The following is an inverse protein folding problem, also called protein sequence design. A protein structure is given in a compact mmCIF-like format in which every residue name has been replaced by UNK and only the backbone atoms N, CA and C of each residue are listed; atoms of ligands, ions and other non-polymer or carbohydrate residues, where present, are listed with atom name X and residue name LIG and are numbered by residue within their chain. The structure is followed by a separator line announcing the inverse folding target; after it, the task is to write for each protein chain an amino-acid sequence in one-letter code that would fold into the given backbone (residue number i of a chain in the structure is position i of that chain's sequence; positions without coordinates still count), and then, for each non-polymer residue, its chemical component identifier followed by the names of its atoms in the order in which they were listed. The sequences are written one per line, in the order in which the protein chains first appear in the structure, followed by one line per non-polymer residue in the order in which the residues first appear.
data_IF_846668679412
#
_entry.id   IF_846668679412
#
_cell.length_a   1.000
_cell.length_b   1.000
_cell.length_c   1.000
_cell.angle_alpha   90.00
_cell.angle_beta   90.00
_cell.angle_gamma   90.00
#
_symmetry.space_group_name_H-M   'P 1'
#
loop_
_entity.id
_entity.type
_entity.pdbx_description
1 polymer ?
#
# COMPACT_ATOMS: atom_id res chain seq x y z
N UNK A 1 21.60 37.51 -35.49
CA UNK A 1 22.63 36.39 -35.27
C UNK A 1 21.36 34.97 -35.34
N UNK A 2 21.80 34.49 -35.41
CA UNK A 2 21.31 33.06 -35.18
C UNK A 2 20.74 32.63 -34.20
N UNK A 3 19.36 32.21 -33.49
CA UNK A 3 18.49 31.48 -32.19
C UNK A 3 18.81 30.61 -32.01
N UNK A 4 19.09 29.86 -30.99
CA UNK A 4 19.20 28.58 -30.59
C UNK A 4 17.58 28.00 -30.00
N UNK A 5 16.88 27.12 -31.07
CA UNK A 5 15.59 26.64 -30.88
C UNK A 5 15.18 26.18 -29.80
N UNK A 6 16.03 25.51 -28.55
CA UNK A 6 15.58 25.34 -27.92
C UNK A 6 15.77 26.20 -26.43
N UNK A 7 16.60 27.34 -26.03
CA UNK A 7 16.43 28.17 -25.42
C UNK A 7 16.26 29.58 -25.89
N UNK A 8 16.25 30.02 -26.87
CA UNK A 8 15.86 30.91 -27.61
C UNK A 8 16.94 32.01 -27.33
N UNK A 9 18.15 32.01 -26.74
CA UNK A 9 19.38 32.93 -26.83
C UNK A 9 19.81 33.44 -28.39
N UNK A 10 20.37 34.44 -28.40
CA UNK A 10 21.04 34.92 -29.61
C UNK A 10 22.76 34.03 -29.36
N UNK A 11 23.36 33.54 -30.19
CA UNK A 11 24.76 33.35 -30.37
C UNK A 11 25.41 33.84 -31.40
N UNK A 12 26.87 34.04 -31.15
CA UNK A 12 27.61 33.96 -32.27
C UNK A 12 27.85 32.85 -33.08
N UNK A 13 28.28 31.66 -32.85
CA UNK A 13 27.95 30.55 -33.17
C UNK A 13 27.00 29.45 -33.26
N UNK A 14 26.68 29.21 -34.46
CA UNK A 14 25.26 28.13 -34.02
C UNK A 14 25.17 26.60 -34.71
N UNK A 15 25.57 25.46 -34.06
CA UNK A 15 25.00 24.46 -34.42
C UNK A 15 23.88 23.46 -34.89
N UNK A 16 24.04 23.12 -36.22
CA UNK A 16 22.90 22.44 -37.17
C UNK A 16 22.56 21.25 -36.20
N UNK A 17 21.42 20.85 -36.29
CA UNK A 17 20.88 19.20 -36.04
C UNK A 17 20.75 18.81 -37.21
N UNK A 18 20.98 17.43 -37.68
CA UNK A 18 20.77 16.74 -39.44
C UNK A 18 19.55 16.09 -38.41
N UNK A 19 19.30 15.54 -37.58
CA UNK A 19 17.51 14.72 -37.39
C UNK A 19 16.84 15.80 -37.17
N UNK A 20 16.36 16.78 -36.75
CA UNK A 20 15.48 17.65 -36.05
C UNK A 20 15.38 18.67 -37.36
N UNK A 21 16.76 19.26 -38.09
CA UNK A 21 16.88 20.43 -38.92
C UNK A 21 16.71 22.13 -38.02
N UNK A 22 17.03 21.94 -37.08
CA UNK A 22 16.74 23.00 -36.38
C UNK A 22 18.56 23.46 -35.81
N UNK A 23 18.63 24.64 -35.23
CA UNK A 23 19.74 25.67 -35.11
C UNK A 23 19.88 25.64 -33.26
N UNK A 24 21.06 25.05 -33.26
CA UNK A 24 21.30 25.91 -31.44
C UNK A 24 22.34 25.98 -30.95
N UNK A 25 22.95 26.16 -29.86
CA UNK A 25 23.90 27.15 -29.08
C UNK A 25 24.43 26.20 -28.57
N UNK A 26 26.01 26.21 -28.37
CA UNK A 26 27.20 25.42 -27.98
C UNK A 26 26.54 24.33 -26.44
N UNK A 27 25.90 24.72 -25.75
CA UNK A 27 25.26 24.42 -24.86
C UNK A 27 23.83 22.87 -24.89
N UNK A 28 23.25 23.29 -26.89
CA UNK A 28 22.27 22.04 -26.90
C UNK A 28 22.50 22.07 -27.90
N UNK A 29 24.05 21.50 -28.58
CA UNK A 29 24.58 21.09 -29.51
C UNK A 29 24.42 19.68 -29.66
N UNK A 30 24.10 19.14 -28.80
CA UNK A 30 23.95 17.48 -28.70
C UNK A 30 22.61 16.98 -28.86
N UNK A 31 22.04 15.86 -29.31
CA UNK A 31 20.37 15.75 -29.15
C UNK A 31 19.60 15.12 -28.08
N UNK A 32 20.18 15.47 -27.01
CA UNK A 32 19.94 15.26 -25.83
C UNK A 32 19.58 16.14 -25.00
N UNK A 33 20.26 17.24 -25.42
CA UNK A 33 20.51 18.71 -24.68
C UNK A 33 19.58 19.45 -25.40
N UNK A 34 19.00 18.46 -26.39
CA UNK A 34 17.62 19.92 -26.90
C UNK A 34 16.35 19.13 -27.50
N UNK A 35 16.45 17.65 -26.26
CA UNK A 35 15.36 17.19 -27.01
C UNK A 35 15.01 16.34 -28.29
N UNK A 36 16.20 16.31 -28.48
CA UNK A 36 15.88 16.32 -30.44
C UNK A 36 14.67 15.22 -30.51
N UNK A 37 13.83 14.32 -30.37
CA UNK A 37 12.48 13.15 -30.74
C UNK A 37 11.32 14.27 -30.24
N UNK A 38 11.16 15.30 -29.28
CA UNK A 38 10.13 16.31 -29.28
C UNK A 38 10.01 16.89 -29.88
N UNK A 39 11.19 17.50 -31.11
CA UNK A 39 11.16 18.95 -31.75
C UNK A 39 10.74 17.93 -33.11
N UNK A 40 11.58 16.56 -33.25
CA UNK A 40 10.58 16.14 -34.71
C UNK A 40 9.00 15.95 -34.31
N UNK A 41 8.81 15.63 -33.33
CA UNK A 41 7.22 15.27 -33.00
C UNK A 41 6.21 16.70 -33.48
N UNK A 42 6.48 17.42 -32.68
CA UNK A 42 6.16 18.85 -32.95
C UNK A 42 5.97 19.74 -34.43
N UNK A 43 6.99 19.18 -35.00
CA UNK A 43 7.30 19.59 -36.36
C UNK A 43 6.52 18.93 -37.36
N UNK A 44 6.00 17.45 -36.98
CA UNK A 44 4.93 16.50 -37.75
C UNK A 44 3.72 16.96 -37.19
N UNK A 45 3.17 17.84 -36.71
CA UNK A 45 1.67 18.08 -35.98
C UNK A 45 1.14 19.02 -37.29
N UNK A 46 0.24 18.15 -37.69
CA UNK A 46 -1.02 19.34 -38.65
C UNK A 46 -2.36 19.43 -38.09
N UNK A 47 -2.59 20.47 -37.86
CA UNK A 47 -3.59 20.79 -37.36
C UNK A 47 -4.52 20.50 -38.22
N UNK A 48 -5.83 19.77 -37.56
CA UNK A 48 -7.23 19.37 -38.39
C UNK A 48 -8.56 20.58 -38.32
N UNK A 49 -8.33 21.04 -39.02
CA UNK A 49 -9.38 22.33 -39.58
C UNK A 49 -10.94 21.69 -39.16
N UNK A 50 -11.61 22.32 -37.91
CA UNK A 50 -13.07 22.09 -37.98
C UNK A 50 -13.79 23.07 -38.54
N UNK A 51 -14.39 22.56 -39.47
CA UNK A 51 -15.86 23.20 -39.75
C UNK A 51 -16.56 24.09 -39.62
N UNK A 52 -16.86 25.60 -39.21
CA UNK A 52 -17.60 26.38 -38.42
C UNK A 52 -19.18 26.58 -39.11
N UNK A 53 -19.80 25.99 -38.74
CA UNK A 53 -21.56 25.94 -39.26
C UNK A 53 -21.96 26.53 -38.69
N UNK A 54 -22.40 28.02 -38.86
CA UNK A 54 -23.57 29.37 -37.94
C UNK A 54 -24.69 28.83 -38.13
N UNK A 55 -25.53 28.73 -37.27
CA UNK A 55 -27.38 29.12 -37.18
C UNK A 55 -27.68 30.41 -37.26
N UNK A 56 -28.40 30.84 -38.06
CA UNK A 56 -29.16 32.05 -37.74
C UNK A 56 -29.92 31.79 -36.55
N UNK A 57 -30.17 33.11 -35.69
CA UNK A 57 -31.33 33.64 -34.99
C UNK A 57 -32.33 33.71 -35.07
N UNK A 58 -33.29 33.45 -34.52
CA UNK A 58 -35.08 33.85 -34.86
C UNK A 58 -35.46 33.53 -33.07
N UNK A 59 -36.05 34.84 -33.17
CA UNK A 59 -36.73 34.66 -31.46
C UNK A 59 -38.34 35.29 -31.55
N UNK A 60 -39.51 34.60 -30.91
CA UNK A 60 -39.56 33.87 -29.50
C UNK A 60 -40.87 33.33 -29.28
N UNK A 61 -41.03 32.61 -28.17
CA UNK A 61 -42.05 33.03 -27.37
C UNK A 61 -41.66 32.16 -25.86
N UNK A 62 -42.50 32.93 -24.84
CA UNK A 62 -42.34 32.25 -23.98
C UNK A 62 -43.33 30.94 -23.58
N UNK A 63 -42.87 30.41 -22.10
CA UNK A 63 -43.68 29.23 -21.44
C UNK A 63 -42.60 28.55 -20.35
N UNK A 64 -42.48 29.07 -18.71
CA UNK A 64 -41.41 28.50 -17.86
C UNK A 64 -42.49 27.12 -17.41
N UNK A 65 -41.72 26.04 -16.97
CA UNK A 65 -41.71 25.77 -15.56
C UNK A 65 -39.80 25.16 -15.00
N UNK A 66 -39.83 25.86 -14.02
CA UNK A 66 -38.59 25.33 -13.28
C UNK A 66 -38.16 23.88 -13.07
N UNK A 67 -36.88 23.42 -12.90
CA UNK A 67 -36.69 22.27 -12.38
C UNK A 67 -35.19 22.29 -12.41
N UNK A 68 -34.78 22.51 -10.45
CA UNK A 68 -33.69 22.98 -10.71
C UNK A 68 -32.33 21.72 -11.08
N UNK A 69 -31.47 21.86 -12.35
CA UNK A 69 -30.44 21.06 -12.53
C UNK A 69 -29.03 22.33 -12.50
N UNK A 70 -28.19 21.87 -11.34
CA UNK A 70 -27.06 22.52 -11.10
C UNK A 70 -25.79 21.88 -12.18
N UNK A 71 -26.21 22.45 -13.23
CA UNK A 71 -25.11 21.75 -14.08
C UNK A 71 -24.54 22.49 -14.21
N UNK A 72 -22.74 22.15 -12.96
CA UNK A 72 -22.21 22.99 -13.26
C UNK A 72 -21.32 22.74 -14.38
N UNK A 73 -21.11 23.69 -15.80
CA UNK A 73 -20.06 23.66 -16.81
C UNK A 73 -19.03 23.45 -16.33
N UNK A 74 -18.26 22.37 -16.47
CA UNK A 74 -16.85 22.06 -16.57
C UNK A 74 -16.25 23.28 -17.59
N UNK A 75 -15.79 24.51 -17.72
CA UNK A 75 -14.99 24.92 -18.28
C UNK A 75 -13.76 24.35 -19.20
N UNK A 76 -13.39 24.21 -20.41
CA UNK A 76 -12.50 23.32 -21.04
C UNK A 76 -11.23 23.40 -20.75
N UNK A 77 -10.55 22.92 -19.49
CA UNK A 77 -9.28 22.88 -19.55
C UNK A 77 -8.45 23.32 -20.47
N UNK A 78 -8.09 24.61 -20.57
CA UNK A 78 -6.80 25.35 -22.11
C UNK A 78 -5.51 24.01 -21.89
N UNK A 79 -5.28 23.45 -22.78
CA UNK A 79 -4.03 22.68 -22.17
C UNK A 79 -2.71 23.19 -23.30
N UNK A 80 -2.00 23.90 -22.80
CA UNK A 80 -0.91 24.82 -23.22
C UNK A 80 -1.57 26.21 -23.69
N UNK A 81 -0.41 26.68 -23.56
CA UNK A 81 -0.72 28.49 -24.04
C UNK A 81 0.53 28.33 -25.52
N UNK A 82 -0.05 29.09 -26.42
CA UNK A 82 0.91 29.71 -27.65
C UNK A 82 2.21 30.30 -27.14
N UNK A 83 1.94 30.32 -26.37
CA UNK A 83 3.52 31.23 -25.76
C UNK A 83 4.50 30.13 -25.77
N UNK A 84 4.45 28.80 -25.56
CA UNK A 84 5.40 27.52 -25.10
C UNK A 84 5.47 27.70 -23.60
N UNK A 85 4.67 28.07 -22.69
CA UNK A 85 4.53 27.37 -21.33
C UNK A 85 3.59 26.50 -20.73
N UNK A 86 4.47 25.52 -20.42
CA UNK A 86 3.86 24.33 -20.26
C UNK A 86 3.32 24.23 -18.58
N UNK A 87 2.44 24.59 -18.58
CA UNK A 87 1.95 24.27 -16.91
C UNK A 87 1.27 22.42 -17.00
N UNK A 88 2.50 22.23 -15.68
CA UNK A 88 2.20 20.73 -15.43
C UNK A 88 0.65 21.23 -14.02
N UNK A 89 0.22 20.38 -14.55
CA UNK A 89 -1.10 20.37 -13.74
C UNK A 89 -0.60 18.28 -13.51
N UNK A 90 -0.75 18.12 -12.24
CA UNK A 90 -0.70 17.15 -11.37
C UNK A 90 -2.34 17.14 -11.54
N UNK A 91 -2.88 16.14 -12.26
CA UNK A 91 -4.19 15.30 -12.67
C UNK A 91 -4.33 14.67 -11.48
N UNK A 92 -5.38 15.56 -9.70
CA UNK A 92 -5.42 14.52 -8.76
C UNK A 92 -6.76 13.66 -9.23
N UNK A 93 -6.83 12.53 -9.51
CA UNK A 93 -8.03 12.16 -9.88
C UNK A 93 -8.63 11.19 -8.41
N UNK A 94 -9.90 11.78 -8.27
CA UNK A 94 -10.48 11.63 -7.13
C UNK A 94 -11.16 10.29 -6.81
N UNK A 95 -11.01 9.34 -5.79
CA UNK A 95 -11.10 7.60 -5.97
C UNK A 95 -12.00 7.81 -6.09
N UNK A 96 -12.90 6.87 -7.26
CA UNK A 96 -14.54 6.94 -7.40
C UNK A 96 -15.47 5.91 -6.12
N UNK A 97 -16.13 6.34 -5.62
CA UNK A 97 -16.97 5.75 -4.76
C UNK A 97 -16.71 4.07 -4.63
N UNK A 98 -16.94 3.36 -5.73
CA UNK A 98 -16.98 2.25 -6.31
C UNK A 98 -15.87 1.64 -7.00
N UNK A 99 -14.28 2.27 -6.27
CA UNK A 99 -13.22 1.93 -6.52
C UNK A 99 -12.49 0.31 -6.99
N UNK A 100 -13.31 -0.56 -5.90
CA UNK A 100 -13.13 -1.51 -6.29
C UNK A 100 -13.82 -2.61 -6.94
N UNK A 101 -15.16 -2.31 -7.90
CA UNK A 101 -16.04 -2.77 -8.47
C UNK A 101 -15.20 -2.82 -10.12
N UNK A 102 -15.54 -4.01 -10.67
CA UNK A 102 -15.01 -4.35 -11.91
C UNK A 102 -15.29 -2.92 -12.83
N UNK A 103 -16.44 -2.19 -12.91
CA UNK A 103 -16.90 -1.37 -13.72
C UNK A 103 -15.85 0.08 -13.23
N UNK A 104 -15.77 0.30 -12.08
CA UNK A 104 -14.96 1.69 -11.95
C UNK A 104 -13.44 1.91 -12.62
N UNK A 105 -13.11 1.07 -13.62
CA UNK A 105 -12.31 1.56 -14.63
C UNK A 105 -10.57 1.60 -13.85
N UNK A 106 -10.10 1.01 -12.89
CA UNK A 106 -9.32 1.21 -12.24
C UNK A 106 -9.01 -1.12 -12.19
N UNK A 107 -7.73 -1.14 -12.68
CA UNK A 107 -7.39 -2.82 -12.92
C UNK A 107 -6.16 -2.31 -11.92
N UNK A 108 -6.46 -3.54 -10.37
CA UNK A 108 -5.30 -3.49 -9.55
C UNK A 108 -4.62 -5.19 -9.96
N UNK A 109 -3.28 -4.73 -10.76
CA UNK A 109 -2.60 -5.46 -11.14
C UNK A 109 -1.54 -6.50 -9.65
N UNK A 110 -2.00 -7.71 -9.21
CA UNK A 110 -1.38 -8.28 -8.46
C UNK A 110 -2.16 -8.77 -7.22
N UNK A 111 -3.56 -8.66 -7.28
CA UNK A 111 -4.79 -9.12 -6.71
C UNK A 111 -5.14 -10.24 -7.21
N UNK A 112 -5.11 -11.42 -6.23
CA UNK A 112 -5.69 -12.58 -6.68
C UNK A 112 -7.19 -12.44 -6.39
N UNK A 113 -8.05 -13.35 -7.23
CA UNK A 113 -9.58 -13.55 -7.19
C UNK A 113 -10.00 -11.74 -6.52
N UNK A 114 -10.08 -11.14 -7.69
CA UNK A 114 -9.83 -9.14 -7.51
C UNK A 114 -11.37 -9.01 -7.86
N UNK A 115 -12.50 -10.01 -8.34
CA UNK A 115 -13.80 -10.05 -8.24
C UNK A 115 -14.66 -10.59 -7.07
N UNK A 116 -13.72 -11.23 -5.96
CA UNK A 116 -14.63 -11.24 -5.25
C UNK A 116 -14.45 -10.46 -3.74
N UNK A 117 -15.63 -11.30 -2.62
CA UNK A 117 -16.02 -10.20 -1.28
C UNK A 117 -14.59 -10.52 -0.78
N UNK A 118 -14.94 -8.96 0.02
CA UNK A 118 -13.56 -8.97 1.30
C UNK A 118 -13.82 -10.18 1.89
N UNK A 119 -15.15 -10.78 2.81
CA UNK A 119 -15.11 -11.80 3.47
C UNK A 119 -14.69 -13.04 3.21
N UNK A 120 -14.37 -13.40 1.54
CA UNK A 120 -13.64 -14.79 1.06
C UNK A 120 -12.50 -14.39 1.00
N UNK A 121 -11.50 -13.22 0.57
CA UNK A 121 -10.29 -13.07 0.94
C UNK A 121 -9.78 -13.12 2.18
N UNK A 122 -10.43 -12.69 3.22
CA UNK A 122 -10.15 -12.92 4.72
C UNK A 122 -10.57 -14.68 5.17
N UNK A 123 -11.42 -14.90 4.34
CA UNK A 123 -11.27 -16.55 4.88
C UNK A 123 -10.75 -17.43 4.45
N UNK A 124 -10.36 -17.24 3.00
CA UNK A 124 -9.12 -17.87 1.98
C UNK A 124 -8.05 -17.57 2.97
N UNK A 125 -7.54 -16.64 3.47
CA UNK A 125 -6.21 -15.91 3.77
C UNK A 125 -6.09 -17.03 5.63
N UNK A 126 -7.47 -16.73 6.30
CA UNK A 126 -7.25 -17.00 7.22
C UNK A 126 -7.29 -18.88 7.48
N UNK A 127 -7.95 -19.42 6.29
CA UNK A 127 -7.09 -20.98 6.13
C UNK A 127 -6.62 -21.19 5.87
N UNK A 128 -5.55 -20.33 5.10
CA UNK A 128 -4.22 -20.61 4.73
C UNK A 128 -3.88 -20.80 6.17
N UNK A 129 -3.13 -19.52 6.85
CA UNK A 129 -2.51 -19.20 8.12
C UNK A 129 -2.82 -20.18 8.74
N UNK A 130 -4.33 -20.73 8.78
CA UNK A 130 -4.76 -21.58 10.61
C UNK A 130 -3.84 -22.93 9.62
N UNK A 131 -3.83 -23.43 8.79
CA UNK A 131 -3.38 -24.60 7.90
C UNK A 131 -1.77 -24.42 8.23
N UNK A 132 -1.06 -23.04 7.77
CA UNK A 132 0.58 -22.72 8.23
C UNK A 132 0.62 -23.52 9.69
N UNK A 133 -0.25 -22.64 10.54
CA UNK A 133 -0.50 -22.84 12.03
C UNK A 133 -0.07 -24.84 12.58
N UNK A 134 -1.04 -25.01 11.69
CA UNK A 134 -0.82 -26.75 12.05
C UNK A 134 0.44 -27.15 11.88
N UNK A 135 0.80 -27.15 10.36
CA UNK A 135 1.88 -27.81 10.45
C UNK A 135 2.84 -27.51 10.89
N UNK A 136 3.22 -25.80 11.22
CA UNK A 136 4.45 -25.40 11.64
C UNK A 136 4.42 -25.64 13.24
N UNK A 137 3.72 -26.30 13.66
CA UNK A 137 3.44 -26.59 15.30
C UNK A 137 3.10 -28.04 15.30
N UNK A 138 3.12 -28.72 14.08
CA UNK A 138 2.67 -30.74 14.64
C UNK A 138 3.86 -31.35 15.05
N UNK A 139 4.96 -30.82 14.74
CA UNK A 139 6.16 -31.85 15.14
C UNK A 139 6.35 -31.23 16.71
N UNK A 140 6.61 -30.12 16.81
CA UNK A 140 6.46 -29.56 18.18
C UNK A 140 5.56 -29.69 19.79
N UNK A 141 3.98 -30.31 19.02
CA UNK A 141 3.22 -30.88 20.38
C UNK A 141 3.33 -32.23 20.31
N UNK A 142 3.39 -32.88 21.62
CA UNK A 142 2.87 -34.08 21.85
C UNK A 142 2.09 -34.60 21.81
N UNK A 143 1.40 -36.22 21.36
CA UNK A 143 0.31 -36.37 21.19
C UNK A 143 -0.63 -36.21 22.21
N UNK A 144 -0.40 -36.09 23.82
CA UNK A 144 -1.08 -35.66 24.91
C UNK A 144 -1.73 -34.62 24.31
N UNK A 145 -1.20 -33.74 23.83
CA UNK A 145 -1.74 -31.94 23.91
C UNK A 145 -1.80 -32.17 22.58
N UNK A 146 -2.58 -32.99 21.91
CA UNK A 146 -3.15 -32.05 20.18
C UNK A 146 -4.13 -31.16 20.38
N UNK A 147 -5.08 -30.68 21.20
CA UNK A 147 -6.07 -29.89 21.35
C UNK A 147 -5.04 -28.36 20.86
N UNK A 148 -3.82 -28.31 21.58
CA UNK A 148 -2.96 -26.98 21.23
C UNK A 148 -2.45 -26.43 20.03
N UNK A 149 -2.52 -27.48 19.27
CA UNK A 149 -2.33 -27.16 17.66
C UNK A 149 -3.37 -26.19 17.16
N UNK A 150 -5.03 -26.43 17.56
CA UNK A 150 -5.84 -25.77 17.12
C UNK A 150 -5.47 -24.44 17.34
N UNK A 151 -5.49 -24.21 18.95
CA UNK A 151 -5.32 -22.46 19.48
C UNK A 151 -4.48 -22.13 19.38
N UNK A 152 -2.85 -22.62 18.82
CA UNK A 152 -1.65 -22.24 18.68
C UNK A 152 -2.07 -21.70 16.75
N UNK A 153 -2.33 -22.75 15.97
CA UNK A 153 -3.21 -22.33 14.69
C UNK A 153 -4.20 -20.89 14.59
N UNK A 154 -4.96 -21.00 15.46
CA UNK A 154 -6.13 -19.90 15.96
C UNK A 154 -5.00 -18.38 16.50
N UNK A 155 -4.19 -18.54 17.51
CA UNK A 155 -3.34 -17.45 17.52
C UNK A 155 -2.94 -16.74 16.62
N UNK A 156 -2.52 -17.49 15.20
CA UNK A 156 -1.64 -17.18 14.38
C UNK A 156 -2.37 -16.38 13.21
N UNK A 157 -3.68 -16.70 13.24
CA UNK A 157 -4.73 -16.21 12.54
C UNK A 157 -4.73 -15.31 12.99
N UNK A 158 -5.40 -15.11 14.50
CA UNK A 158 -5.81 -13.75 14.71
C UNK A 158 -4.37 -12.97 14.95
N UNK A 159 -3.29 -12.66 15.33
CA UNK A 159 -2.12 -12.25 15.06
C UNK A 159 -2.00 -11.64 13.44
N UNK A 160 -2.28 -12.34 12.39
CA UNK A 160 -2.73 -11.70 11.33
C UNK A 160 -3.54 -10.78 10.74
N UNK A 161 -5.11 -11.25 11.26
CA UNK A 161 -6.41 -10.43 11.03
C UNK A 161 -6.35 -9.44 12.31
N UNK A 162 -5.88 -9.29 13.16
CA UNK A 162 -5.80 -8.22 13.96
C UNK A 162 -4.75 -7.39 13.72
N UNK A 163 -3.69 -7.23 13.00
CA UNK A 163 -2.56 -6.63 12.61
C UNK A 163 -3.17 -5.99 11.01
N UNK A 164 -4.24 -6.77 10.10
CA UNK A 164 -4.88 -6.28 8.74
C UNK A 164 -5.94 -5.34 9.02
N UNK A 165 -6.67 -5.17 10.45
CA UNK A 165 -7.44 -4.59 11.06
C UNK A 165 -7.28 -3.72 11.32
N UNK A 166 -6.09 -3.50 12.15
CA UNK A 166 -5.37 -2.21 12.52
C UNK A 166 -5.71 -1.44 11.41
N UNK A 167 -4.74 -1.67 10.38
CA UNK A 167 -4.98 -1.12 8.96
C UNK A 167 -5.91 -0.14 8.55
N UNK A 168 -6.54 -1.35 8.53
CA UNK A 168 -8.08 -1.13 7.93
C UNK A 168 -8.72 0.05 9.10
N UNK A 169 -9.00 -0.27 9.92
CA UNK A 169 -9.43 0.64 10.72
C UNK A 169 -8.70 1.89 11.07
N UNK A 170 -7.40 2.42 10.85
CA UNK A 170 -6.81 3.87 10.37
C UNK A 170 -6.90 4.26 9.49
N UNK A 171 -7.38 3.25 8.35
CA UNK A 171 -7.76 4.22 6.75
C UNK A 171 -9.09 4.61 6.77
N UNK A 172 -10.00 3.93 7.69
CA UNK A 172 -11.91 4.54 7.91
C UNK A 172 -11.56 5.57 8.65
N UNK A 173 -10.79 5.51 9.59
CA UNK A 173 -10.93 6.55 10.33
C UNK A 173 -10.29 8.09 9.70
N UNK A 174 -9.03 7.69 8.52
CA UNK A 174 -9.08 8.74 7.27
C UNK A 174 -10.31 9.00 6.65
N UNK A 175 -11.68 8.26 6.22
CA UNK A 175 -12.46 8.42 5.27
C UNK A 175 -11.66 7.60 3.89
N UNK A 176 -10.75 6.92 4.27
CA UNK A 176 -9.79 6.24 3.20
C UNK A 176 -10.93 4.80 2.48
N UNK A 177 -10.64 4.75 1.05
CA UNK A 177 -11.48 3.87 0.95
C UNK A 177 -10.63 2.38 0.61
N UNK A 178 -10.94 1.52 1.08
CA UNK A 178 -10.01 0.53 1.31
C UNK A 178 -10.67 -1.17 1.82
N UNK A 179 -9.93 -2.10 1.13
CA UNK A 179 -10.53 -3.82 1.08
C UNK A 179 -9.48 -4.23 1.43
N UNK A 180 -9.86 -5.66 2.43
CA UNK A 180 -8.71 -6.49 2.44
C UNK A 180 -9.06 -7.27 1.03
N UNK A 181 -7.29 -7.90 0.68
CA UNK A 181 -7.60 -7.93 -1.00
C UNK A 181 -5.93 -9.53 -0.90
N UNK A 182 -6.43 -10.99 -1.10
CA UNK A 182 -4.94 -11.59 -1.18
C UNK A 182 -4.14 -11.30 -2.37
N UNK A 183 -2.67 -11.16 -2.27
CA UNK A 183 -2.01 -10.59 -2.91
C UNK A 183 -1.26 -12.08 -3.73
N UNK A 184 -1.20 -11.90 -5.02
CA UNK A 184 -0.47 -13.20 -5.83
C UNK A 184 0.79 -13.50 -5.61
N UNK A 185 1.82 -12.15 -4.95
CA UNK A 185 3.37 -12.16 -4.85
C UNK A 185 3.21 -12.75 -3.10
N UNK A 186 2.17 -12.13 -2.33
CA UNK A 186 2.30 -12.80 -1.35
C UNK A 186 2.07 -14.18 -0.47
N UNK A 187 0.88 -14.61 -1.42
CA UNK A 187 0.41 -16.10 -1.47
C UNK A 187 1.95 -17.30 -2.30
N UNK A 188 2.43 -16.33 -3.02
CA UNK A 188 3.77 -16.96 -3.73
C UNK A 188 4.61 -17.36 -3.16
N UNK A 189 5.12 -16.10 -2.07
CA UNK A 189 6.22 -15.52 -0.84
C UNK A 189 5.73 -16.74 0.90
N UNK A 190 4.76 -17.15 0.59
CA UNK A 190 3.96 -18.02 1.59
C UNK A 190 4.44 -19.30 1.48
N UNK A 191 4.30 -19.60 0.05
CA UNK A 191 4.58 -20.81 -0.41
C UNK A 191 6.13 -21.17 -0.46
N UNK A 192 6.80 -20.82 -0.98
CA UNK A 192 8.31 -20.71 -0.93
C UNK A 192 8.85 -20.66 0.27
N UNK A 193 8.39 -19.90 1.14
CA UNK A 193 8.55 -19.97 2.69
C UNK A 193 8.53 -21.31 3.23
N UNK A 194 7.59 -21.69 2.47
CA UNK A 194 7.32 -23.16 3.81
C UNK A 194 6.05 -22.79 4.88
N UNK A 195 5.11 -21.32 4.81
CA UNK A 195 5.00 -21.31 5.61
C UNK A 195 5.62 -20.27 6.47
N UNK A 196 7.22 -20.01 6.79
CA UNK A 196 7.74 -19.22 7.97
C UNK A 196 7.18 -18.10 7.68
N UNK A 197 6.90 -17.30 6.59
CA UNK A 197 6.54 -15.90 6.52
C UNK A 197 5.10 -15.96 5.73
N UNK A 198 4.06 -15.74 6.29
CA UNK A 198 2.97 -15.72 5.71
C UNK A 198 2.56 -14.68 5.59
N UNK A 199 2.28 -13.65 4.81
CA UNK A 199 1.78 -12.84 3.83
C UNK A 199 0.85 -13.03 3.14
N UNK A 200 -0.64 -13.77 3.10
CA UNK A 200 -1.48 -14.09 2.18
C UNK A 200 -2.19 -12.64 1.28
N UNK A 201 -2.35 -11.90 1.99
CA UNK A 201 -2.90 -10.50 1.61
C UNK A 201 -2.62 -9.28 2.19
N UNK A 202 -3.29 -8.18 1.46
CA UNK A 202 -2.91 -7.02 2.69
C UNK A 202 -4.55 -5.90 2.27
N UNK A 203 -4.08 -4.99 3.68
CA UNK A 203 -5.22 -4.07 2.85
C UNK A 203 -4.60 -2.86 2.36
N UNK A 204 -5.74 -3.05 1.08
CA UNK A 204 -5.27 -2.11 -0.17
C UNK A 204 -6.18 -1.19 0.46
N UNK A 205 -5.13 0.26 0.18
CA UNK A 205 -5.88 1.33 0.54
C UNK A 205 -5.56 2.49 -0.10
N UNK A 206 -6.67 3.32 -0.68
CA UNK A 206 -6.79 4.22 -1.97
C UNK A 206 -6.62 5.42 -1.19
N UNK A 207 -6.37 6.38 -2.23
CA UNK A 207 -5.71 7.73 -1.46
C UNK A 207 -4.67 8.10 -0.80
N UNK A 208 -3.71 7.10 -0.63
CA UNK A 208 -2.66 7.44 0.48
C UNK A 208 -1.30 8.27 -0.68
N UNK A 209 -1.17 9.54 0.13
CA UNK A 209 0.24 9.68 -0.25
C UNK A 209 1.21 9.20 -0.01
N UNK A 210 2.67 9.16 -0.87
CA UNK A 210 3.58 8.26 -0.74
C UNK A 210 4.48 8.54 0.61
N UNK A 211 4.49 9.58 0.71
CA UNK A 211 5.04 10.37 2.41
C UNK A 211 4.01 11.57 3.34
N UNK A 212 3.28 10.67 4.03
CA UNK A 212 2.17 11.57 4.61
C UNK A 212 1.94 10.60 6.22
N UNK A 213 1.47 12.04 6.78
CA UNK A 213 1.09 11.34 8.29
C UNK A 213 0.17 10.18 8.11
N UNK A 214 -0.72 10.07 7.38
CA UNK A 214 -2.02 9.79 7.20
C UNK A 214 -1.36 8.30 6.67
N UNK A 215 -0.32 7.95 5.34
CA UNK A 215 0.18 6.70 5.45
C UNK A 215 1.22 6.65 6.23
N UNK A 216 1.66 6.90 7.23
CA UNK A 216 2.91 6.60 8.61
C UNK A 216 1.85 5.90 9.62
N UNK A 217 0.97 6.93 10.11
CA UNK A 217 -0.31 6.58 11.01
C UNK A 217 -0.87 4.97 10.17
N UNK A 218 -1.53 5.08 9.29
CA UNK A 218 -2.64 3.42 8.97
C UNK A 218 -0.75 2.88 8.94
N UNK A 219 0.24 2.58 8.13
CA UNK A 219 1.17 1.40 8.50
C UNK A 219 1.67 1.46 9.70
N UNK A 220 2.07 2.37 10.43
CA UNK A 220 2.20 1.77 12.23
C UNK A 220 1.23 0.88 13.07
N UNK A 221 -0.14 1.37 12.43
CA UNK A 221 -1.44 0.60 12.80
C UNK A 221 -1.03 -0.82 13.00
N UNK A 222 -1.25 -1.69 12.34
CA UNK A 222 -0.93 -3.33 12.19
C UNK A 222 0.18 -3.88 12.96
N UNK A 223 1.33 -3.29 13.39
CA UNK A 223 2.62 -3.17 14.03
C UNK A 223 2.07 -2.50 15.78
N UNK A 224 1.59 -1.80 16.04
CA UNK A 224 0.85 -1.04 16.77
C UNK A 224 0.03 -2.38 17.70
N UNK A 225 -1.18 -2.65 16.75
CA UNK A 225 -1.71 -3.76 17.21
C UNK A 225 -1.42 -4.90 17.88
N UNK A 226 -0.19 -5.68 17.39
CA UNK A 226 0.57 -6.55 17.20
C UNK A 226 1.37 -6.70 18.78
N UNK A 227 2.01 -5.24 18.89
CA UNK A 227 2.54 -4.99 20.16
C UNK A 227 1.27 -5.27 21.11
N UNK A 228 0.24 -4.49 21.45
CA UNK A 228 -0.41 -4.53 21.99
C UNK A 228 -1.34 -5.54 22.53
N UNK A 229 -1.63 -6.70 21.88
CA UNK A 229 -2.45 -7.90 21.47
C UNK A 229 -1.18 -8.95 22.25
N UNK A 230 -0.21 -8.43 21.90
CA UNK A 230 1.53 -9.79 21.65
C UNK A 230 1.10 -8.92 23.55
N UNK A 231 1.53 -8.00 24.12
CA UNK A 231 1.42 -7.82 25.47
C UNK A 231 0.43 -8.50 26.36
N UNK A 232 -1.07 -7.75 26.12
CA UNK A 232 -1.94 -8.38 26.78
C UNK A 232 -1.83 -10.35 27.08
N UNK A 233 -1.56 -11.24 25.62
CA UNK A 233 -1.40 -12.62 25.93
C UNK A 233 -0.17 -12.88 26.81
N UNK A 234 0.76 -11.95 26.34
CA UNK A 234 2.01 -12.31 27.38
C UNK A 234 1.40 -12.23 29.13
N UNK A 235 0.70 -11.14 29.38
CA UNK A 235 0.59 -10.90 31.00
C UNK A 235 0.09 -12.01 31.15
N UNK A 236 -1.56 -12.75 30.30
CA UNK A 236 -2.05 -13.66 30.27
C UNK A 236 -1.60 -14.82 30.60
N UNK A 237 -0.79 -14.82 29.98
CA UNK A 237 0.50 -16.36 30.27
C UNK A 237 0.71 -16.48 31.83
N UNK A 238 0.92 -15.37 32.09
CA UNK A 238 1.01 -15.07 33.90
C UNK A 238 -0.25 -15.18 34.98
N UNK A 239 -1.30 -14.57 34.38
CA UNK A 239 -1.98 -15.03 35.28
C UNK A 239 -2.93 -16.20 35.50
N UNK A 240 -2.73 -17.07 33.83
CA UNK A 240 -3.19 -18.77 34.20
C UNK A 240 -2.26 -19.83 35.10
N UNK A 241 -2.57 -19.78 36.25
CA UNK A 241 -1.75 -20.88 37.00
C UNK A 241 -1.10 -21.87 36.46
N UNK A 242 -0.23 -22.24 37.10
CA UNK A 242 0.98 -23.56 36.45
C UNK A 242 0.25 -25.06 36.72
N UNK A 243 -0.87 -25.25 37.31
CA UNK A 243 -1.37 -26.58 37.23
C UNK A 243 -2.05 -27.11 35.79
N UNK A 244 -2.38 -25.12 35.25
CA UNK A 244 -3.00 -25.69 33.73
C UNK A 244 -2.19 -25.95 32.74
N UNK A 245 -1.04 -26.18 32.95
CA UNK A 245 0.25 -26.56 32.07
C UNK A 245 -0.73 -27.11 30.75
N UNK A 246 -0.38 -27.59 29.41
CA UNK A 246 0.20 -26.23 28.71
C UNK A 246 -0.37 -25.04 28.39
N UNK A 247 -1.64 -24.65 29.06
CA UNK A 247 -2.29 -23.53 28.83
C UNK A 247 -1.41 -22.29 28.66
N UNK A 248 -1.35 -22.33 29.90
CA UNK A 248 -0.78 -20.67 30.15
C UNK A 248 0.84 -20.59 29.33
N UNK A 249 1.75 -21.29 29.43
CA UNK A 249 2.73 -21.43 28.07
C UNK A 249 2.05 -21.36 26.60
N UNK A 250 0.94 -21.63 26.18
CA UNK A 250 0.26 -21.13 24.92
C UNK A 250 0.38 -20.06 24.66
N UNK A 251 -0.18 -19.00 25.46
CA UNK A 251 -0.55 -18.00 25.60
C UNK A 251 0.54 -17.02 25.55
N UNK A 252 1.63 -17.60 26.04
CA UNK A 252 3.46 -17.09 25.61
C UNK A 252 3.87 -17.29 24.35
N UNK A 253 3.55 -18.34 24.04
CA UNK A 253 3.38 -18.89 22.23
C UNK A 253 2.74 -17.80 21.41
N UNK A 254 1.34 -17.59 21.60
CA UNK A 254 0.27 -16.37 21.19
C UNK A 254 1.07 -15.13 21.25
N UNK A 255 1.77 -14.95 22.29
CA UNK A 255 2.38 -13.32 22.49
C UNK A 255 3.76 -13.15 21.42
N UNK A 256 4.49 -14.39 21.39
CA UNK A 256 6.00 -14.38 20.51
C UNK A 256 5.37 -14.25 19.25
N UNK A 257 4.04 -15.10 18.84
CA UNK A 257 3.39 -14.40 17.01
C UNK A 257 3.18 -13.73 17.07
N UNK A 258 2.86 -12.48 17.87
CA UNK A 258 2.33 -11.37 17.70
C UNK A 258 3.33 -10.70 17.47
N UNK A 259 4.61 -10.29 18.98
CA UNK A 259 5.90 -10.05 18.46
C UNK A 259 7.02 -10.09 17.28
N UNK A 260 6.74 -11.35 16.77
CA UNK A 260 7.42 -11.96 15.86
C UNK A 260 6.66 -11.65 14.32
N UNK A 261 5.84 -11.63 13.91
CA UNK A 261 4.87 -10.64 12.69
C UNK A 261 5.04 -9.34 12.72
N UNK A 262 4.25 -8.80 14.24
CA UNK A 262 4.76 -7.29 14.49
C UNK A 262 6.59 -6.62 13.90
N UNK A 263 7.55 -7.53 14.58
CA UNK A 263 8.82 -6.95 14.08
C UNK A 263 9.11 -7.55 12.87
N UNK A 264 8.74 -8.24 12.35
CA UNK A 264 8.90 -8.74 10.53
C UNK A 264 8.28 -7.60 9.63
N UNK A 265 7.26 -7.08 9.75
CA UNK A 265 6.26 -6.13 9.06
C UNK A 265 7.22 -4.91 9.68
N UNK A 266 8.07 -4.49 10.89
CA UNK A 266 8.95 -3.52 10.90
C UNK A 266 10.24 -2.90 10.31
N UNK A 267 10.28 -4.46 9.41
CA UNK A 267 11.82 -4.17 8.16
C UNK A 267 11.35 -3.28 7.43
N UNK A 268 12.50 -2.39 7.18
CA UNK A 268 11.83 -1.27 6.01
C UNK A 268 12.71 -1.59 4.97
N UNK A 269 11.78 -2.07 4.34
CA UNK A 269 12.14 -3.36 2.84
C UNK A 269 10.68 -3.49 2.07
N UNK A 270 10.81 -3.61 0.95
CA UNK A 270 9.59 -3.84 -0.05
C UNK A 270 8.13 -3.33 0.32
N UNK A 271 7.56 -4.34 0.64
CA UNK A 271 6.05 -3.77 1.04
C UNK A 271 5.44 -3.73 2.42
N UNK A 272 6.15 -4.15 3.35
CA UNK A 272 6.64 -4.62 4.15
C UNK A 272 5.99 -2.46 5.50
N UNK A 273 5.43 -2.80 6.66
CA UNK A 273 5.21 -1.28 7.03
C UNK A 273 5.86 -0.74 7.47
N UNK A 274 7.23 -0.62 7.81
CA UNK A 274 8.47 -0.98 8.39
C UNK A 274 9.32 0.63 7.20
N UNK A 275 8.80 0.07 6.14
CA UNK A 275 9.60 0.90 4.67
C UNK A 275 9.00 2.13 4.68
N UNK A 276 7.37 2.36 5.00
CA UNK A 276 6.77 3.52 5.11
C UNK A 276 6.79 4.23 6.66
N UNK A 277 6.75 3.66 7.47
CA UNK A 277 7.04 4.16 8.85
C UNK A 277 8.34 5.14 8.85
N UNK A 278 9.39 4.21 8.43
CA UNK A 278 10.50 4.90 8.21
C UNK A 278 11.01 6.20 7.50
N UNK A 279 10.22 5.96 6.17
CA UNK A 279 10.39 6.97 5.45
C UNK A 279 9.71 8.22 6.04
N UNK A 280 8.42 7.94 6.86
CA UNK A 280 7.42 8.99 7.50
C UNK A 280 7.99 9.84 8.57
N UNK A 281 8.39 8.98 9.72
CA UNK A 281 8.73 9.60 11.06
C UNK A 281 9.45 8.33 11.53
N UNK A 282 10.90 8.97 11.34
CA UNK A 282 12.32 7.31 12.00
C UNK A 282 11.71 7.22 13.64
N UNK A 283 11.68 8.23 14.15
CA UNK A 283 11.14 8.01 16.12
C UNK A 283 10.27 7.38 15.75
N UNK A 284 9.03 7.40 15.48
CA UNK A 284 7.64 6.07 15.72
C UNK A 284 8.38 4.72 15.51
N UNK A 285 8.99 4.55 14.43
CA UNK A 285 10.12 3.20 13.72
C UNK A 285 10.70 3.24 14.60
N UNK A 286 11.66 3.65 15.54
CA UNK A 286 12.38 3.37 16.67
C UNK A 286 11.85 2.91 17.50
N UNK A 287 10.83 3.78 18.08
CA UNK A 287 10.21 3.50 19.49
C UNK A 287 8.81 1.92 19.18
N UNK A 288 8.96 1.70 18.30
CA UNK A 288 7.56 0.61 17.61
C UNK A 288 8.99 -0.55 17.49
N UNK A 289 9.99 -0.40 16.37
CA UNK A 289 10.83 -2.02 16.72
C UNK A 289 11.51 -1.96 17.73
N UNK A 290 12.14 -1.01 18.97
CA UNK A 290 12.59 -0.92 20.10
C UNK A 290 11.49 -1.32 21.07
N UNK A 291 10.06 -1.13 21.03
CA UNK A 291 9.64 -2.14 21.80
C UNK A 291 9.08 -3.48 21.12
N UNK A 292 9.09 -3.86 20.17
CA UNK A 292 8.28 -5.06 19.55
C UNK A 292 9.96 -6.23 19.71
N UNK A 293 10.84 -5.76 19.14
CA UNK A 293 12.31 -6.59 19.31
C UNK A 293 12.24 -7.26 20.32
N UNK A 294 12.55 -6.36 21.74
CA UNK A 294 13.25 -6.51 23.32
C UNK A 294 11.69 -7.79 23.41
N UNK A 295 10.51 -7.66 23.34
CA UNK A 295 9.59 -8.61 23.89
C UNK A 295 9.47 -9.93 22.68
N UNK A 296 9.61 -9.55 21.41
CA UNK A 296 9.79 -10.90 21.11
C UNK A 296 11.79 -11.74 20.96
N UNK A 297 12.64 -10.96 21.50
CA UNK A 297 14.12 -11.61 21.86
C UNK A 297 13.26 -12.59 23.59
N UNK A 298 12.89 -11.88 24.76
CA UNK A 298 12.24 -12.42 25.49
C UNK A 298 11.78 -13.48 25.53
N UNK A 299 10.47 -13.53 24.71
CA UNK A 299 9.55 -14.33 24.51
C UNK A 299 10.21 -15.59 24.04
N UNK A 300 10.85 -15.35 23.05
CA UNK A 300 12.12 -16.53 22.43
C UNK A 300 12.62 -17.47 23.31
N UNK A 301 13.28 -16.58 23.73
CA UNK A 301 14.52 -17.14 25.19
C UNK A 301 13.74 -18.15 25.92
N UNK A 302 12.57 -17.11 26.93
CA UNK A 302 11.42 -18.10 27.51
C UNK A 302 10.92 -19.19 26.99
N UNK A 303 10.51 -19.25 25.56
CA UNK A 303 10.05 -20.61 24.74
C UNK A 303 10.68 -21.75 24.56
N UNK A 304 11.92 -21.45 23.86
CA UNK A 304 13.03 -22.45 23.84
C UNK A 304 14.47 -22.22 24.94
N UNK A 305 14.40 -21.80 25.92
CA UNK A 305 15.55 -22.28 26.74
C UNK A 305 15.13 -22.91 27.78
N UNK A 306 15.93 -23.61 28.67
CA UNK A 306 14.98 -23.95 30.32
C UNK A 306 14.45 -22.91 31.29
N UNK A 307 13.93 -21.54 30.95
CA UNK A 307 13.54 -20.79 31.42
C UNK A 307 12.10 -21.28 31.61
N UNK A 308 11.20 -22.14 30.22
CA UNK A 308 10.09 -22.42 30.22
C UNK A 308 9.76 -23.13 31.88
N UNK A 309 10.55 -24.05 32.08
CA UNK A 309 10.37 -25.39 33.25
C UNK A 309 10.27 -24.43 34.47
N UNK A 310 10.82 -23.20 34.51
CA UNK A 310 10.72 -22.69 35.59
C UNK A 310 9.52 -22.12 36.11
N UNK A 311 8.87 -21.30 34.75
CA UNK A 311 7.96 -20.45 34.81
C UNK A 311 6.86 -20.74 34.46
N UNK A 312 6.67 -22.47 33.43
CA UNK A 312 5.46 -22.74 33.21
C UNK A 312 4.76 -24.09 33.73
N UNK A 313 5.95 -24.66 34.05
CA UNK A 313 5.54 -26.27 34.70
C UNK A 313 5.21 -26.21 36.21
N UNK A 314 4.49 -26.88 36.92
CA UNK A 314 4.11 -26.48 38.30
C UNK A 314 4.64 -27.48 38.74
#
# INVERSE_FOLDING_TARGET
MPVCYHCGTEVSESFHCTKCGQSYCSLHKDPIDHECNIVIESLNFRPQQVSQTTPSYSAPNQILPQITTQSTISEGIIRGTSDGTYTWYRQEQAVPENAFDPDSGISFKGIFLAHKSELTHFLIAGIIIYAIGVMSFYSSVGTTYLWTLFILAAFYVSAFLFHELGHRQVALHFKLKTKFRLLTFGLLMTLVSLGRFALPGAVVVLGLDKISRKTGLCKAAGPFINLVYGILLFLISFIIPKSLYPLNFIFCIGAYLNFMLGSFNMIPFGILDGQNIWKWKKKVYFGLIGSLVPLLLLTLVITNTSVNLSLYLP
#
